data_IF_399291525263
#
_entry.id   IF_399291525263
#
_cell.length_a   1.000
_cell.length_b   1.000
_cell.length_c   1.000
_cell.angle_alpha   90.00
_cell.angle_beta   90.00
_cell.angle_gamma   90.00
#
_symmetry.space_group_name_H-M   'P 1'
#
loop_
_entity.id
_entity.type
_entity.pdbx_description
1 polymer ?
#
# COMPACT_ATOMS: atom_id res chain seq x y z
N UNK A 1 6.92 -0.44 10.94
CA UNK A 1 7.41 -0.95 9.64
C UNK A 1 6.66 0.52 8.48
N UNK A 2 7.33 0.73 7.08
CA UNK A 2 6.44 1.27 6.55
C UNK A 2 5.12 2.06 6.49
N UNK A 3 4.62 0.62 6.25
CA UNK A 3 3.11 0.62 6.14
C UNK A 3 2.50 1.16 7.27
N UNK A 4 2.64 1.32 8.59
CA UNK A 4 2.19 1.71 9.49
C UNK A 4 2.36 3.01 9.69
N UNK A 5 3.81 3.57 9.45
CA UNK A 5 3.66 5.29 9.09
C UNK A 5 3.03 5.63 8.38
N UNK A 6 2.94 5.02 7.01
CA UNK A 6 2.03 5.53 5.62
C UNK A 6 0.63 5.55 6.16
N UNK A 7 -0.30 4.34 6.78
CA UNK A 7 -1.52 4.62 7.52
C UNK A 7 -1.53 5.70 8.35
N UNK A 8 -0.45 6.12 9.14
CA UNK A 8 -1.08 7.07 10.50
C UNK A 8 -0.60 8.28 9.25
N UNK A 9 0.05 8.57 8.55
CA UNK A 9 -0.15 9.72 7.62
C UNK A 9 -1.17 10.25 7.26
N UNK A 10 -1.60 8.77 6.07
CA UNK A 10 -2.93 8.91 5.75
C UNK A 10 -4.46 9.13 6.83
N UNK A 11 -3.73 9.14 7.83
CA UNK A 11 -5.11 8.89 8.45
C UNK A 11 -4.88 10.40 9.39
N UNK A 12 -3.92 11.15 9.34
CA UNK A 12 -3.56 12.46 9.49
C UNK A 12 -4.37 13.39 8.73
N UNK A 13 -3.83 12.57 7.15
CA UNK A 13 -5.08 13.30 5.79
C UNK A 13 -6.04 13.74 5.60
N UNK A 14 -6.48 12.73 6.46
CA UNK A 14 -8.07 12.19 6.58
C UNK A 14 -8.96 13.87 7.15
N UNK A 15 -8.14 14.20 7.89
CA UNK A 15 -8.57 15.65 8.72
C UNK A 15 -8.87 16.76 7.71
N UNK A 16 -7.97 16.45 6.19
CA UNK A 16 -8.10 17.45 4.91
C UNK A 16 -9.43 16.84 4.49
N UNK A 17 -10.07 17.74 3.04
CA UNK A 17 -10.51 17.70 1.89
C UNK A 17 -9.54 16.70 0.99
N UNK A 18 -8.09 17.26 0.75
CA UNK A 18 -7.42 16.75 -0.10
C UNK A 18 -7.29 15.03 -0.29
N UNK A 19 -6.97 15.15 -1.72
CA UNK A 19 -6.75 13.73 -2.09
C UNK A 19 -5.54 12.75 -1.20
N UNK A 20 -5.48 12.20 -0.57
CA UNK A 20 -4.26 11.08 -0.10
C UNK A 20 -3.70 10.27 -0.77
N UNK A 21 -2.17 10.17 -1.19
CA UNK A 21 -1.72 8.71 -1.48
C UNK A 21 -0.36 8.76 -1.17
N UNK A 22 0.54 7.33 -0.96
CA UNK A 22 1.41 7.42 -0.93
C UNK A 22 2.18 6.02 -1.36
N UNK A 23 2.98 6.18 -2.10
CA UNK A 23 3.77 5.06 -2.33
C UNK A 23 5.04 4.71 -1.42
N UNK A 24 5.29 3.15 -1.07
CA UNK A 24 6.35 2.86 0.14
C UNK A 24 6.57 1.59 -0.26
N UNK A 25 7.92 1.71 -0.01
CA UNK A 25 8.70 -0.02 -0.36
C UNK A 25 8.48 -0.53 1.11
N UNK A 26 8.16 -1.89 0.85
CA UNK A 26 7.11 -3.05 1.69
C UNK A 26 8.15 -4.03 1.59
N UNK A 27 8.45 -5.04 2.63
CA UNK A 27 8.80 -6.68 2.67
C UNK A 27 7.63 -6.99 3.29
N UNK A 28 7.14 -7.88 2.67
CA UNK A 28 5.38 -8.71 3.39
C UNK A 28 6.17 -9.88 3.47
N UNK A 29 5.49 -10.61 4.55
CA UNK A 29 5.49 -12.19 4.41
C UNK A 29 4.13 -12.97 3.70
N UNK A 30 5.16 -13.58 3.15
CA UNK A 30 3.80 -15.07 2.62
C UNK A 30 3.24 -15.91 3.39
N UNK A 31 2.34 -16.70 3.70
CA UNK A 31 1.52 -17.78 3.90
C UNK A 31 2.39 -18.70 4.75
N UNK A 32 3.59 -18.91 3.53
CA UNK A 32 4.65 -19.76 4.05
C UNK A 32 5.66 -19.43 4.91
N UNK A 33 5.83 -18.32 5.55
CA UNK A 33 6.83 -17.50 6.43
C UNK A 33 7.46 -16.66 4.88
N UNK A 34 7.88 -16.78 3.70
CA UNK A 34 8.83 -16.12 2.94
C UNK A 34 8.66 -14.91 3.07
N UNK A 35 9.69 -14.24 3.09
CA UNK A 35 9.37 -12.65 2.64
C UNK A 35 9.68 -12.15 1.16
N UNK A 36 8.84 -11.27 0.74
CA UNK A 36 8.85 -11.18 -0.73
C UNK A 36 8.50 -9.73 -0.42
N UNK A 37 9.34 -8.75 -1.01
CA UNK A 37 10.01 -7.18 -1.22
C UNK A 37 8.99 -6.85 -2.48
N UNK A 38 8.23 -5.34 -2.10
CA UNK A 38 7.26 -4.61 -3.20
C UNK A 38 7.11 -3.85 -2.98
N UNK A 39 6.85 -2.91 -3.99
CA UNK A 39 6.35 -1.56 -3.40
C UNK A 39 4.87 -1.25 -3.56
N UNK A 40 4.26 -1.01 -2.79
CA UNK A 40 2.70 -0.44 -2.20
C UNK A 40 2.58 0.87 -2.81
N UNK A 41 1.41 1.36 -3.49
CA UNK A 41 0.47 2.10 -3.32
C UNK A 41 -0.60 2.36 -2.28
N UNK A 42 -0.69 2.95 -1.58
CA UNK A 42 -1.98 3.42 -0.73
C UNK A 42 -2.66 4.68 -0.87
N UNK A 43 -3.81 4.52 -1.23
CA UNK A 43 -4.80 5.34 -1.32
C UNK A 43 -5.80 5.59 -0.19
N UNK A 44 -6.11 7.09 0.03
CA UNK A 44 -7.54 7.01 1.16
C UNK A 44 -8.77 6.93 0.60
N UNK A 45 -9.41 6.31 0.39
CA UNK A 45 -10.86 6.48 -0.32
C UNK A 45 -12.03 7.31 0.47
N UNK A 46 -12.51 8.13 -0.19
CA UNK A 46 -13.40 8.71 0.81
C UNK A 46 -14.83 8.24 0.01
N UNK A 47 -15.98 8.37 0.64
CA UNK A 47 -17.36 8.22 -0.10
C UNK A 47 -17.89 8.96 -0.68
N UNK A 48 -19.31 9.36 -1.18
CA UNK A 48 -19.87 10.22 -2.26
C UNK A 48 -19.96 11.64 -1.41
N UNK A 49 -19.66 11.76 -0.18
CA UNK A 49 -19.77 13.09 0.71
C UNK A 49 -18.49 13.71 0.86
N UNK A 50 -17.67 12.92 0.60
CA UNK A 50 -15.84 13.08 0.88
C UNK A 50 -15.21 12.92 1.92
N UNK A 51 -16.25 12.02 2.77
CA UNK A 51 -15.62 11.54 4.46
C UNK A 51 -15.01 10.32 3.71
N UNK A 52 -13.26 10.45 4.43
CA UNK A 52 -12.77 8.59 4.99
C UNK A 52 -13.57 7.69 5.24
N UNK A 53 -13.88 6.49 4.10
CA UNK A 53 -13.96 5.51 4.01
C UNK A 53 -13.19 4.36 4.41
N UNK A 54 -12.03 5.08 4.02
CA UNK A 54 -10.82 3.67 4.36
C UNK A 54 -9.45 3.53 3.34
N UNK A 55 -9.17 2.58 3.38
CA UNK A 55 -7.67 2.36 2.87
C UNK A 55 -7.88 1.62 1.40
N UNK A 56 -7.26 2.02 0.24
CA UNK A 56 -6.73 1.03 -0.82
C UNK A 56 -5.28 0.79 -1.31
N UNK A 57 -4.97 -0.38 -0.90
CA UNK A 57 -3.46 -0.95 -1.28
C UNK A 57 -3.16 -1.44 -2.29
N UNK A 58 -2.79 -1.12 -3.23
CA UNK A 58 -2.23 -1.82 -4.21
C UNK A 58 -0.30 -2.52 -4.56
N UNK A 59 -0.12 -3.48 -4.36
CA UNK A 59 1.28 -3.78 -4.37
C UNK A 59 1.53 -4.27 -5.63
N UNK A 60 2.91 -4.18 -6.06
CA UNK A 60 3.85 -4.64 -7.00
C UNK A 60 4.87 -5.14 -6.22
N UNK A 61 4.67 -6.69 -6.48
CA UNK A 61 5.62 -7.49 -5.76
C UNK A 61 6.87 -7.87 -6.40
N UNK A 62 8.59 -7.77 -6.32
CA UNK A 62 9.86 -8.17 -6.90
C UNK A 62 9.61 -9.51 -7.18
N UNK A 63 8.58 -9.99 -8.31
CA UNK A 63 9.05 -11.89 -8.40
C UNK A 63 10.39 -11.72 -9.03
N UNK A 64 10.83 -12.89 -8.41
CA UNK A 64 11.71 -13.34 -9.56
C UNK A 64 11.68 -13.85 -10.72
N UNK A 65 11.62 -13.20 -11.84
CA UNK A 65 11.89 -13.56 -13.38
C UNK A 65 13.03 -14.99 -13.19
N UNK A 66 12.27 -15.88 -13.59
CA UNK A 66 13.01 -16.84 -13.85
C UNK A 66 12.14 -17.61 -15.65
N UNK A 67 12.38 -16.39 -16.61
CA UNK A 67 11.79 -17.34 -17.69
C UNK A 67 12.80 -18.38 -18.09
N UNK A 68 12.12 -19.56 -17.82
CA UNK A 68 12.93 -20.85 -18.45
C UNK A 68 12.28 -21.02 -19.94
N UNK A 69 13.55 -20.31 -20.78
CA UNK A 69 13.07 -20.92 -22.01
C UNK A 69 13.43 -22.40 -22.23
N UNK A 70 12.70 -22.98 -21.70
CA UNK A 70 12.44 -24.40 -22.39
C UNK A 70 12.54 -24.70 -23.92
#
# INVERSE_FOLDING_TARGET
TAFLQAIKRGLMAAKSTQDWREVIDIDQFRKDGKKIAGSMLIVLLRDENGTPDGFMGIIRFKGRRKVSFV
#
